data_IF_409742526825
#
_entry.id   IF_409742526825
#
_cell.length_a   1.000
_cell.length_b   1.000
_cell.length_c   1.000
_cell.angle_alpha   90.00
_cell.angle_beta   90.00
_cell.angle_gamma   90.00
#
_symmetry.space_group_name_H-M   'P 1'
#
loop_
_entity.id
_entity.type
_entity.pdbx_description
1 polymer ?
#
# COMPACT_ATOMS: atom_id res chain seq x y z
N UNK A 1 -16.29 29.44 17.13
CA UNK A 1 -16.77 28.10 16.80
C UNK A 1 -15.12 27.55 15.88
N UNK A 2 -13.83 28.22 15.56
CA UNK A 2 -12.85 28.18 15.36
C UNK A 2 -11.72 27.48 16.40
N UNK A 3 -11.98 27.43 17.92
CA UNK A 3 -11.38 27.19 19.02
C UNK A 3 -11.99 25.78 19.57
N UNK A 4 -13.02 25.55 19.27
CA UNK A 4 -13.78 24.14 19.71
C UNK A 4 -13.57 23.34 18.67
N UNK A 5 -12.97 23.49 17.16
CA UNK A 5 -12.65 22.66 16.11
C UNK A 5 -11.37 22.43 16.67
N UNK A 6 -10.86 23.63 16.98
CA UNK A 6 -9.46 22.87 16.82
C UNK A 6 -8.82 22.49 18.00
N UNK A 7 -9.40 22.48 19.30
CA UNK A 7 -9.53 21.49 20.80
C UNK A 7 -9.95 19.74 20.13
N UNK A 8 -10.87 19.78 19.10
CA UNK A 8 -11.26 18.08 19.06
C UNK A 8 -10.36 17.65 17.89
N UNK A 9 -10.15 18.81 17.08
CA UNK A 9 -8.85 17.80 16.03
C UNK A 9 -7.65 17.54 16.95
N UNK A 10 -7.32 18.43 17.98
CA UNK A 10 -6.01 17.84 18.68
C UNK A 10 -6.18 16.73 19.66
N UNK A 11 -7.37 16.34 20.28
CA UNK A 11 -7.68 15.49 21.28
C UNK A 11 -7.60 13.98 20.32
N UNK A 12 -8.01 14.15 18.63
CA UNK A 12 -8.25 13.33 17.61
C UNK A 12 -6.66 13.01 17.20
N UNK A 13 -6.32 13.42 17.21
CA UNK A 13 -4.57 13.04 17.05
C UNK A 13 -3.59 12.71 18.17
N UNK A 14 -4.19 13.26 19.38
CA UNK A 14 -3.62 12.58 20.41
C UNK A 14 -4.51 10.95 20.40
N UNK A 15 -5.17 10.61 20.10
CA UNK A 15 -6.05 9.40 20.34
C UNK A 15 -5.16 8.46 19.35
N UNK A 16 -5.18 8.88 18.23
CA UNK A 16 -4.49 8.41 16.77
C UNK A 16 -3.31 8.07 17.36
N UNK A 17 -2.24 9.11 17.66
CA UNK A 17 -0.92 8.67 18.45
C UNK A 17 -0.52 8.08 19.65
N UNK A 18 -1.41 7.32 20.29
CA UNK A 18 -1.35 6.98 21.54
C UNK A 18 -2.11 5.35 20.95
N UNK A 19 -3.20 5.49 19.91
CA UNK A 19 -3.38 4.35 19.44
C UNK A 19 -2.07 3.50 18.32
N UNK A 20 -1.34 4.31 17.44
CA UNK A 20 -0.12 4.19 17.27
C UNK A 20 1.10 3.12 18.15
N UNK A 21 1.05 3.88 19.42
CA UNK A 21 2.03 3.51 20.25
C UNK A 21 1.43 2.12 20.96
N UNK A 22 0.19 1.68 20.86
CA UNK A 22 -0.67 0.32 21.53
C UNK A 22 -0.46 -0.16 20.24
N UNK A 23 -0.25 -0.28 18.48
CA UNK A 23 -0.44 -0.74 18.17
C UNK A 23 1.14 -1.35 18.00
N UNK A 24 2.61 -0.79 18.51
CA UNK A 24 3.24 -1.43 18.09
C UNK A 24 3.72 -2.02 19.29
N UNK A 25 3.51 -2.13 20.64
CA UNK A 25 3.23 -2.75 22.04
C UNK A 25 2.69 -3.89 22.23
N UNK A 26 1.15 -3.92 21.50
CA UNK A 26 0.18 -4.75 21.69
C UNK A 26 -0.47 -5.28 20.17
N UNK A 27 -0.08 -5.21 19.34
CA UNK A 27 -1.17 -5.13 17.71
C UNK A 27 -2.16 -5.09 17.96
N UNK A 28 -2.65 -4.86 16.96
CA UNK A 28 -4.19 -4.78 16.21
C UNK A 28 -4.74 -5.29 17.04
N UNK A 29 -4.87 -6.19 17.27
CA UNK A 29 -5.47 -7.45 18.45
C UNK A 29 -6.20 -6.87 19.50
N UNK A 30 -5.26 -6.16 19.89
CA UNK A 30 -5.63 -5.75 21.62
C UNK A 30 -5.55 -4.59 21.72
N UNK A 31 -5.97 -3.50 20.55
CA UNK A 31 -6.34 -2.22 20.43
C UNK A 31 -7.46 -1.84 21.72
N UNK A 32 -7.32 -1.08 22.46
CA UNK A 32 -8.43 -0.60 23.37
C UNK A 32 -8.24 1.04 23.81
N UNK A 33 -9.77 1.31 23.48
CA UNK A 33 -10.07 2.79 24.03
C UNK A 33 -9.84 3.04 25.37
N UNK A 34 -10.33 2.10 26.10
CA UNK A 34 -9.90 2.39 27.70
C UNK A 34 -8.65 2.82 28.34
N UNK A 35 -7.69 1.78 27.83
CA UNK A 35 -6.41 1.93 27.60
C UNK A 35 -6.13 3.61 27.58
N UNK A 36 -6.37 3.22 25.64
CA UNK A 36 -5.93 5.07 25.40
C UNK A 36 -6.69 6.06 26.25
N UNK A 37 -7.52 6.14 26.52
CA UNK A 37 -8.22 6.98 27.56
C UNK A 37 -7.75 6.70 29.04
N UNK A 38 -7.43 5.88 29.92
CA UNK A 38 -6.27 6.07 30.99
C UNK A 38 -4.85 6.77 30.81
N UNK A 39 -4.43 6.70 29.59
CA UNK A 39 -3.44 7.33 29.01
C UNK A 39 -3.37 8.71 28.90
N UNK A 40 -4.51 9.44 28.39
CA UNK A 40 -4.90 10.57 27.93
C UNK A 40 -4.93 11.26 29.37
N UNK A 41 -4.98 10.42 30.34
CA UNK A 41 -6.26 10.92 31.74
C UNK A 41 -7.31 11.43 31.81
N UNK A 42 -8.21 10.77 30.46
CA UNK A 42 -9.32 11.15 30.57
C UNK A 42 -10.36 10.05 30.76
N UNK A 43 -11.68 10.28 31.46
CA UNK A 43 -12.82 8.86 31.70
C UNK A 43 -13.10 8.76 30.25
N UNK A 44 -13.28 7.40 30.16
CA UNK A 44 -13.24 6.66 28.93
C UNK A 44 -14.78 6.79 28.03
N UNK A 45 -15.96 7.52 28.99
CA UNK A 45 -16.86 8.32 28.13
C UNK A 45 -16.59 9.11 27.54
N UNK A 46 -15.26 9.73 27.80
CA UNK A 46 -14.94 11.54 26.86
C UNK A 46 -14.21 10.86 25.87
N UNK A 47 -13.77 9.78 25.88
CA UNK A 47 -12.80 9.60 24.26
C UNK A 47 -13.89 8.86 23.67
N UNK A 48 -15.14 7.93 23.73
CA UNK A 48 -15.63 7.82 22.78
C UNK A 48 -16.59 8.65 22.27
N UNK A 49 -16.61 9.99 22.83
CA UNK A 49 -17.16 10.96 22.09
C UNK A 49 -16.21 11.52 20.90
N UNK A 50 -15.12 11.11 20.07
CA UNK A 50 -14.02 10.96 19.28
C UNK A 50 -13.99 10.50 18.85
N UNK A 51 -13.69 8.49 19.19
CA UNK A 51 -13.85 7.64 18.56
C UNK A 51 -14.96 6.60 19.32
N UNK A 52 -15.84 6.65 18.38
CA UNK A 52 -16.93 5.61 19.02
C UNK A 52 -16.84 3.87 19.38
N UNK A 53 -15.64 3.39 18.81
CA UNK A 53 -15.93 2.25 18.99
C UNK A 53 -14.20 1.70 19.02
N UNK A 54 -13.56 0.80 18.86
CA UNK A 54 -12.38 0.09 18.26
C UNK A 54 -12.11 -0.42 16.84
N UNK A 55 -13.43 -0.21 16.11
CA UNK A 55 -13.39 -0.65 14.73
C UNK A 55 -12.56 0.59 13.96
N UNK A 56 -13.37 1.63 14.72
CA UNK A 56 -13.54 3.38 14.06
C UNK A 56 -12.17 3.50 14.21
N UNK A 57 -11.07 3.35 16.19
CA UNK A 57 -10.08 3.72 16.32
C UNK A 57 -9.22 2.72 14.70
N UNK A 58 -9.09 1.67 14.47
CA UNK A 58 -8.73 0.75 13.58
C UNK A 58 -8.79 1.46 12.25
N UNK A 59 -9.87 2.19 11.67
CA UNK A 59 -10.58 2.72 11.19
C UNK A 59 -9.37 3.87 10.85
N UNK A 60 -9.21 4.72 11.67
CA UNK A 60 -8.10 6.07 11.42
C UNK A 60 -6.89 5.39 11.81
N UNK A 61 -6.54 4.38 12.25
CA UNK A 61 -5.11 4.09 12.28
C UNK A 61 -4.94 3.34 10.61
N UNK A 62 -5.99 3.39 10.10
CA UNK A 62 -5.24 2.23 9.03
C UNK A 62 -5.27 3.43 7.86
N UNK A 63 -6.38 4.76 7.78
CA UNK A 63 -6.16 5.35 6.80
C UNK A 63 -5.24 6.65 7.01
N UNK A 64 -4.65 6.67 8.23
CA UNK A 64 -3.60 7.63 8.72
C UNK A 64 -2.50 6.56 8.74
N UNK A 65 -1.90 5.59 8.28
CA UNK A 65 -0.80 4.55 8.16
C UNK A 65 -0.93 4.69 6.05
N UNK A 66 -2.49 4.25 5.77
CA UNK A 66 -2.07 4.47 4.20
C UNK A 66 -1.41 5.75 3.74
N UNK A 67 -2.28 7.13 4.64
CA UNK A 67 -1.80 8.51 3.89
C UNK A 67 -0.33 8.69 4.71
N UNK A 68 0.31 8.27 5.81
CA UNK A 68 2.00 8.43 5.67
C UNK A 68 2.52 7.41 4.77
N UNK A 69 2.54 6.26 4.28
CA UNK A 69 2.70 5.77 3.58
C UNK A 69 2.97 6.31 1.60
N UNK A 70 1.42 6.75 1.43
CA UNK A 70 1.95 7.94 0.31
C UNK A 70 2.29 8.86 0.69
N UNK A 71 2.25 9.56 1.27
CA UNK A 71 2.95 10.72 1.52
C UNK A 71 4.44 10.46 1.54
N UNK A 72 5.04 9.35 1.80
CA UNK A 72 6.25 8.84 1.86
C UNK A 72 6.79 8.66 0.46
N UNK A 73 5.98 7.88 -0.30
CA UNK A 73 6.19 7.45 -1.54
C UNK A 73 6.34 8.90 -2.80
N UNK A 74 5.31 10.06 -2.51
CA UNK A 74 4.97 11.10 -3.08
C UNK A 74 6.28 11.89 -2.86
N UNK A 75 6.89 12.16 -1.90
CA UNK A 75 8.09 13.18 -1.33
C UNK A 75 9.30 12.42 -2.38
N UNK A 76 9.28 10.88 -2.67
CA UNK A 76 10.46 10.21 -3.27
C UNK A 76 10.20 10.73 -4.58
N UNK A 77 9.04 10.48 -5.45
CA UNK A 77 8.68 10.64 -6.36
C UNK A 77 9.14 12.18 -7.01
N UNK A 78 8.85 13.45 -6.16
CA UNK A 78 9.02 14.66 -6.58
C UNK A 78 10.86 14.84 -6.12
N UNK A 79 11.26 13.89 -6.05
CA UNK A 79 13.13 13.72 -5.92
C UNK A 79 14.40 13.40 -7.20
N UNK A 80 13.19 13.01 -7.79
CA UNK A 80 13.66 11.81 -8.93
C UNK A 80 13.36 12.48 -10.56
N UNK A 81 14.65 11.81 -11.33
CA UNK A 81 14.68 11.80 -12.51
C UNK A 81 13.25 11.39 -13.59
N UNK A 82 13.15 11.88 -14.58
CA UNK A 82 12.24 11.22 -15.42
C UNK A 82 12.20 10.07 -15.95
N UNK A 83 12.78 9.34 -15.38
CA UNK A 83 13.09 8.29 -16.35
C UNK A 83 11.84 7.11 -15.32
N UNK A 84 11.08 6.86 -15.75
CA UNK A 84 10.08 6.25 -15.45
C UNK A 84 10.43 4.68 -14.34
N UNK A 85 11.75 3.81 -14.74
CA UNK A 85 11.94 2.56 -14.71
C UNK A 85 12.26 3.34 -13.03
N UNK A 86 13.05 4.46 -12.73
CA UNK A 86 13.97 4.83 -11.61
C UNK A 86 12.92 5.36 -10.84
N UNK A 87 11.73 6.24 -11.35
CA UNK A 87 10.46 6.13 -10.56
C UNK A 87 9.71 4.64 -10.01
N UNK A 88 9.37 3.53 -10.45
CA UNK A 88 8.85 2.27 -10.33
C UNK A 88 10.18 1.85 -8.91
N UNK A 89 11.54 2.25 -9.24
CA UNK A 89 12.38 1.64 -8.09
C UNK A 89 12.52 2.30 -6.80
N UNK A 90 12.28 3.67 -7.16
CA UNK A 90 12.06 5.19 -6.32
C UNK A 90 10.63 4.24 -5.17
N UNK A 91 10.02 4.44 -5.82
CA UNK A 91 8.42 3.63 -4.67
C UNK A 91 8.29 3.06 -4.28
N UNK A 92 8.93 2.08 -4.42
CA UNK A 92 9.30 0.41 -3.94
C UNK A 92 10.51 1.06 -2.98
N UNK A 93 11.43 1.83 -2.63
CA UNK A 93 12.46 1.82 -2.09
C UNK A 93 12.12 3.46 -0.88
N UNK A 94 10.93 3.83 -1.31
CA UNK A 94 10.19 4.80 0.03
C UNK A 94 9.01 3.63 0.86
N UNK A 95 8.40 2.77 0.06
CA UNK A 95 7.64 1.94 0.72
C UNK A 95 8.55 1.36 1.63
N UNK A 96 9.64 0.45 1.45
CA UNK A 96 10.48 -0.23 2.23
C UNK A 96 10.40 0.52 3.18
N UNK A 97 11.35 2.09 3.23
CA UNK A 97 12.01 2.72 4.32
C UNK A 97 11.33 3.18 5.31
N UNK A 98 9.65 3.31 4.84
CA UNK A 98 8.93 3.42 5.98
C UNK A 98 8.34 2.64 6.57
N UNK A 99 8.12 1.35 5.97
CA UNK A 99 7.58 -0.43 6.36
C UNK A 99 8.39 -0.52 7.53
N UNK A 100 9.65 -0.55 7.27
CA UNK A 100 11.06 -0.69 8.43
C UNK A 100 10.78 0.63 9.64
N UNK A 101 10.64 1.67 9.31
CA UNK A 101 10.40 2.53 9.98
C UNK A 101 9.49 2.58 10.69
N UNK A 102 7.96 1.94 10.46
CA UNK A 102 6.87 1.95 11.12
C UNK A 102 6.16 0.22 10.79
N UNK A 103 6.86 -1.04 11.37
CA UNK A 103 6.29 -2.35 11.19
C UNK A 103 5.46 -2.68 11.62
N UNK A 104 4.78 -1.86 13.04
CA UNK A 104 3.17 -2.51 13.26
C UNK A 104 2.30 -1.86 12.74
N UNK A 105 2.72 -0.54 11.62
CA UNK A 105 1.50 0.12 10.60
C UNK A 105 1.65 -0.58 9.45
N UNK A 106 2.83 -1.19 8.82
CA UNK A 106 2.85 -2.22 7.88
C UNK A 106 2.31 -3.26 8.02
N UNK A 107 2.09 -4.23 9.39
CA UNK A 107 1.63 -5.23 9.52
C UNK A 107 0.01 -4.87 9.97
N UNK A 108 -0.39 -3.50 10.11
CA UNK A 108 -1.82 -2.85 10.14
C UNK A 108 -2.12 -3.13 8.82
N UNK A 109 -1.58 -2.89 7.91
CA UNK A 109 -2.12 -2.50 6.22
C UNK A 109 -1.75 -3.88 5.29
N UNK A 110 -0.86 -4.90 5.56
CA UNK A 110 -0.40 -5.92 4.51
C UNK A 110 -0.15 -7.01 5.42
N UNK A 111 -0.76 -6.89 6.99
CA UNK A 111 -0.28 -8.58 7.68
C UNK A 111 -1.73 -9.23 7.57
N UNK A 112 -2.14 -10.20 8.90
CA UNK A 112 -2.81 -10.68 9.30
C UNK A 112 -3.93 -9.82 9.35
N UNK A 113 -5.09 -10.44 8.74
CA UNK A 113 -6.75 -9.58 8.99
C UNK A 113 -6.92 -9.55 10.57
N UNK A 114 -7.34 -8.54 11.34
CA UNK A 114 -7.99 -8.28 12.37
C UNK A 114 -9.27 -9.27 12.56
N UNK A 115 -9.46 -9.92 13.34
CA UNK A 115 -10.35 -10.84 13.44
C UNK A 115 -11.70 -9.78 13.58
N UNK A 116 -12.83 -10.32 13.16
CA UNK A 116 -14.08 -9.54 12.86
C UNK A 116 -14.25 -7.93 12.69
N UNK A 117 -13.10 -7.10 12.17
CA UNK A 117 -12.92 -5.94 11.90
C UNK A 117 -12.99 -6.07 10.13
N UNK A 118 -13.67 -4.95 9.77
CA UNK A 118 -13.99 -4.86 7.95
C UNK A 118 -13.55 -3.28 7.69
N UNK A 119 -12.87 -2.70 7.44
CA UNK A 119 -12.09 -1.88 6.65
C UNK A 119 -13.77 -0.90 6.10
N UNK A 120 -13.83 0.05 6.44
CA UNK A 120 -14.46 0.70 5.70
C UNK A 120 -14.97 0.95 4.10
N UNK A 121 -15.17 0.61 2.99
CA UNK A 121 -14.54 0.82 1.52
C UNK A 121 -14.60 2.60 1.86
N UNK A 122 -15.75 3.64 1.71
CA UNK A 122 -15.49 4.74 1.23
C UNK A 122 -14.52 5.71 2.57
N UNK A 123 -14.26 5.24 3.11
CA UNK A 123 -13.24 5.68 3.87
C UNK A 123 -11.48 5.64 3.23
N UNK A 124 -10.99 3.89 3.17
CA UNK A 124 -10.41 3.46 2.49
C UNK A 124 -9.45 3.16 1.19
N UNK A 125 -10.43 3.23 0.35
CA UNK A 125 -9.75 3.03 -0.35
C UNK A 125 -9.41 4.26 -0.92
N UNK A 126 -9.52 5.58 -0.87
CA UNK A 126 -8.68 6.68 -1.48
C UNK A 126 -7.41 6.89 -0.89
N UNK A 127 -7.43 7.04 0.75
CA UNK A 127 -5.94 6.48 0.79
C UNK A 127 -4.87 5.27 0.75
N UNK A 128 -5.71 4.35 0.42
CA UNK A 128 -5.26 3.10 -0.07
C UNK A 128 -4.76 3.15 -1.21
N UNK A 129 -5.11 3.67 -2.08
CA UNK A 129 -5.13 3.39 -3.92
C UNK A 129 -3.92 4.27 -4.19
N UNK A 130 -3.40 5.59 -3.53
CA UNK A 130 -2.65 6.63 -3.89
C UNK A 130 -1.29 6.03 -4.11
N UNK A 131 -0.63 4.75 -3.61
CA UNK A 131 0.50 4.06 -3.93
C UNK A 131 0.42 3.36 -5.43
N UNK A 132 -1.01 2.78 -5.59
CA UNK A 132 -0.95 1.86 -6.34
C UNK A 132 -1.21 2.98 -7.84
N UNK A 133 -1.76 4.27 -7.55
CA UNK A 133 -1.91 5.44 -7.95
C UNK A 133 -0.27 5.73 -9.36
N UNK A 134 0.30 6.01 -7.92
CA UNK A 134 2.05 6.36 -8.48
C UNK A 134 2.47 5.25 -8.86
N UNK A 135 2.56 4.22 -8.74
CA UNK A 135 3.05 3.01 -9.98
C UNK A 135 2.14 2.85 -10.86
N UNK A 136 0.90 3.48 -11.20
CA UNK A 136 0.52 3.52 -12.37
C UNK A 136 1.15 4.34 -13.21
N UNK A 137 1.01 5.78 -12.38
CA UNK A 137 1.80 6.92 -13.11
C UNK A 137 3.00 6.58 -13.91
N UNK A 138 3.56 6.09 -12.83
CA UNK A 138 5.03 6.06 -13.50
C UNK A 138 5.09 4.39 -14.32
N UNK A 139 4.06 4.02 -14.81
CA UNK A 139 3.86 2.67 -15.77
C UNK A 139 3.33 3.68 -17.11
N UNK A 140 2.38 4.41 -16.65
CA UNK A 140 2.20 5.44 -17.92
C UNK A 140 2.89 6.36 -18.54
N UNK A 141 4.09 6.74 -18.12
CA UNK A 141 5.10 7.84 -18.63
C UNK A 141 6.28 6.59 -19.52
N UNK A 142 6.52 5.35 -18.93
CA UNK A 142 7.46 4.21 -19.73
C UNK A 142 6.29 4.03 -21.04
N UNK A 143 4.84 4.02 -21.14
CA UNK A 143 4.43 3.64 -22.08
C UNK A 143 4.30 5.06 -23.25
N UNK A 144 4.44 5.95 -22.71
CA UNK A 144 3.93 7.35 -23.29
C UNK A 144 5.84 8.06 -24.05
N UNK A 145 6.79 7.09 -23.46
CA UNK A 145 7.95 7.31 -24.25
C UNK A 145 8.20 5.93 -24.86
N UNK A 146 7.54 4.99 -25.48
CA UNK A 146 7.67 3.91 -25.95
C UNK A 146 8.47 2.73 -25.51
N UNK A 147 8.89 2.79 -24.25
CA UNK A 147 9.70 2.29 -23.70
C UNK A 147 8.79 0.50 -22.53
N UNK A 148 7.57 1.09 -22.71
CA UNK A 148 6.38 -0.17 -22.13
C UNK A 148 5.76 -0.03 -23.65
N UNK A 149 5.57 -1.68 -23.97
CA UNK A 149 4.82 -1.76 -25.14
C UNK A 149 3.71 -2.23 -24.98
N UNK A 150 2.61 -1.80 -25.55
CA UNK A 150 1.27 -2.53 -25.46
C UNK A 150 1.23 -3.12 -26.39
N UNK A 151 0.27 -4.63 -26.12
CA UNK A 151 0.69 -6.06 -26.84
C UNK A 151 -1.33 -6.09 -27.38
N UNK A 152 -1.93 -5.09 -27.05
CA UNK A 152 -3.54 -5.17 -27.12
C UNK A 152 -4.31 -6.17 -27.65
N UNK A 153 -4.01 -7.50 -26.36
CA UNK A 153 -4.16 -8.70 -26.27
C UNK A 153 -5.12 -8.49 -25.02
N UNK A 154 -6.60 -8.78 -24.90
CA UNK A 154 -7.14 -8.65 -23.91
C UNK A 154 -6.74 -10.20 -23.05
N UNK A 155 -7.57 -9.95 -21.42
CA UNK A 155 -7.70 -11.03 -20.92
C UNK A 155 -8.78 -11.49 -21.01
N UNK A 156 -8.97 -12.59 -20.70
CA UNK A 156 -10.20 -13.59 -19.89
C UNK A 156 -10.83 -13.08 -19.70
N UNK A 157 -12.38 -13.22 -19.68
CA UNK A 157 -13.47 -12.38 -19.15
C UNK A 157 -13.59 -13.06 -17.41
N UNK A 158 -14.09 -12.61 -16.99
CA UNK A 158 -14.16 -11.35 -16.71
C UNK A 158 -13.10 -10.16 -15.85
N UNK A 159 -12.12 -10.77 -16.18
CA UNK A 159 -10.68 -10.16 -15.86
C UNK A 159 -10.98 -8.83 -16.68
N UNK A 160 -11.00 -9.12 -17.92
CA UNK A 160 -10.64 -8.01 -19.08
C UNK A 160 -11.58 -6.59 -18.34
N UNK A 161 -13.10 -7.08 -17.73
CA UNK A 161 -13.58 -6.05 -17.55
C UNK A 161 -13.21 -5.45 -16.39
N UNK A 162 -12.90 -5.72 -15.30
CA UNK A 162 -12.26 -5.79 -14.00
C UNK A 162 -11.19 -4.58 -14.55
N UNK A 163 -10.37 -5.25 -15.51
CA UNK A 163 -9.44 -4.14 -15.98
C UNK A 163 -9.78 -2.67 -16.28
N UNK A 164 -10.55 -3.23 -17.33
CA UNK A 164 -11.51 -1.88 -18.23
C UNK A 164 -12.12 -0.62 -16.66
N UNK A 165 -12.33 -1.61 -15.71
CA UNK A 165 -13.05 -0.51 -14.51
C UNK A 165 -11.73 0.13 -13.48
N UNK A 166 -10.42 -0.59 -13.89
CA UNK A 166 -9.66 0.15 -13.00
C UNK A 166 -8.87 1.23 -14.15
N UNK A 167 -8.71 0.71 -15.24
CA UNK A 167 -8.57 2.07 -16.76
C UNK A 167 -9.05 3.25 -16.66
N UNK A 168 -10.62 3.38 -16.33
CA UNK A 168 -11.68 4.73 -16.05
C UNK A 168 -10.73 5.04 -14.66
N UNK A 169 -10.32 4.32 -13.59
CA UNK A 169 -10.61 5.25 -12.34
C UNK A 169 -9.42 5.91 -12.20
N UNK A 170 -7.93 5.05 -12.71
CA UNK A 170 -6.82 5.82 -12.97
C UNK A 170 -6.75 6.64 -13.73
N UNK A 171 -7.55 6.72 -15.65
CA UNK A 171 -6.82 7.37 -16.19
C UNK A 171 -6.02 6.30 -16.80
N UNK A 172 -5.85 4.86 -16.55
CA UNK A 172 -4.33 4.78 -16.84
C UNK A 172 -4.32 4.19 -18.50
N UNK A 173 -3.50 4.31 -19.61
CA UNK A 173 -3.37 4.33 -20.75
C UNK A 173 -2.94 2.65 -20.91
N UNK A 174 -2.50 1.47 -20.14
CA UNK A 174 -2.31 0.65 -20.27
C UNK A 174 -3.06 -0.58 -20.13
N UNK A 175 -2.62 -1.23 -21.29
CA UNK A 175 -3.49 -2.58 -21.56
C UNK A 175 -3.71 -3.92 -21.01
N UNK A 176 -4.56 -4.72 -20.88
CA UNK A 176 -4.74 -5.84 -20.05
C UNK A 176 -3.22 -6.43 -19.28
N UNK A 177 -2.51 -6.79 -20.57
CA UNK A 177 -1.20 -6.99 -19.54
C UNK A 177 -0.07 -6.35 -19.18
N UNK A 178 -0.55 -4.78 -19.20
CA UNK A 178 0.59 -4.35 -18.57
C UNK A 178 -0.08 -4.20 -17.40
N UNK A 179 -1.60 -3.98 -17.18
CA UNK A 179 -1.93 -4.27 -15.65
C UNK A 179 -1.73 -5.05 -15.07
N UNK A 180 -1.70 -6.77 -15.75
CA UNK A 180 -1.47 -7.88 -15.05
C UNK A 180 0.06 -7.83 -14.53
N UNK A 181 1.18 -6.83 -15.27
CA UNK A 181 1.97 -7.30 -14.94
C UNK A 181 2.53 -5.97 -13.94
N UNK A 182 1.44 -4.76 -13.42
CA UNK A 182 1.39 -3.60 -12.76
C UNK A 182 1.29 -4.41 -11.45
N UNK A 183 0.11 -5.82 -11.44
CA UNK A 183 -0.45 -6.67 -10.29
C UNK A 183 0.84 -7.34 -9.86
N UNK A 184 2.22 -7.43 -10.28
CA UNK A 184 2.80 -8.62 -10.29
C UNK A 184 3.75 -7.49 -9.87
N UNK A 185 3.99 -6.67 -9.77
CA UNK A 185 5.16 -5.54 -9.70
C UNK A 185 4.71 -5.38 -7.67
N UNK A 186 3.73 -5.16 -7.56
CA UNK A 186 2.75 -4.62 -6.77
C UNK A 186 3.20 -5.70 -5.85
N UNK A 187 2.76 -6.94 -6.42
CA UNK A 187 2.55 -8.40 -5.25
C UNK A 187 4.18 -8.46 -4.92
N UNK A 188 4.84 -8.23 -5.61
CA UNK A 188 6.54 -8.38 -5.40
C UNK A 188 7.09 -7.49 -4.52
N UNK A 189 7.06 -6.41 -4.63
CA UNK A 189 6.91 -5.30 -3.26
C UNK A 189 6.30 -5.58 -2.12
N UNK A 190 5.20 -5.77 -2.29
CA UNK A 190 4.26 -5.62 -0.54
C UNK A 190 5.11 -7.21 -0.02
N UNK A 191 5.51 -8.09 -1.14
CA UNK A 191 6.03 -9.69 -0.85
C UNK A 191 7.55 -9.11 0.15
N UNK A 192 8.34 -8.46 -0.76
CA UNK A 192 9.67 -8.44 -0.43
C UNK A 192 9.87 -7.43 0.92
N UNK A 193 9.01 -6.50 0.91
CA UNK A 193 8.92 -5.91 1.42
C UNK A 193 8.18 -6.34 2.95
N UNK A 194 7.39 -7.29 3.01
CA UNK A 194 6.75 -8.07 4.04
C UNK A 194 7.70 -9.16 4.91
N UNK A 195 8.47 -9.87 4.00
CA UNK A 195 9.36 -10.96 4.11
C UNK A 195 10.21 -10.11 5.15
N UNK A 196 11.04 -9.19 4.67
CA UNK A 196 12.45 -8.21 5.44
C UNK A 196 11.81 -7.84 6.93
N UNK A 197 9.90 -7.62 6.87
CA UNK A 197 9.94 -6.47 7.99
C UNK A 197 9.47 -7.48 9.03
N UNK A 198 8.92 -8.77 8.66
CA UNK A 198 8.27 -9.65 9.65
C UNK A 198 9.26 -10.76 9.60
N UNK A 199 10.64 -10.50 9.48
CA UNK A 199 12.14 -11.30 9.88
C UNK A 199 11.61 -12.71 8.98
N UNK A 200 11.20 -12.60 8.24
CA UNK A 200 11.21 -14.19 7.79
C UNK A 200 12.22 -14.51 6.95
N UNK A 201 12.95 -13.54 6.15
CA UNK A 201 14.77 -14.07 6.18
C UNK A 201 15.15 -14.69 7.17
N UNK A 202 15.41 -14.81 8.16
CA UNK A 202 16.12 -14.97 9.09
C UNK A 202 17.49 -14.34 9.54
N UNK A 203 17.72 -14.47 10.59
CA UNK A 203 18.59 -13.08 11.12
C UNK A 203 20.01 -12.80 10.57
N UNK A 204 20.46 -13.86 10.01
CA UNK A 204 21.80 -13.65 9.58
C UNK A 204 21.81 -14.41 7.52
N UNK A 205 20.68 -14.68 7.09
CA UNK A 205 20.33 -14.97 5.83
C UNK A 205 21.28 -14.11 4.93
N UNK A 206 20.61 -12.74 4.77
CA UNK A 206 21.09 -11.56 3.72
C UNK A 206 22.44 -10.34 5.01
N UNK A 207 23.50 -10.35 4.08
CA UNK A 207 24.09 -9.25 4.56
C UNK A 207 24.15 -8.20 4.47
N UNK A 208 23.27 -7.58 3.56
CA UNK A 208 22.89 -6.81 2.53
C UNK A 208 21.77 -6.62 2.01
N UNK A 209 20.46 -6.76 3.00
CA UNK A 209 19.08 -6.69 2.96
C UNK A 209 19.01 -5.57 2.09
N UNK A 210 19.11 -4.19 1.74
CA UNK A 210 19.49 -3.40 0.69
C UNK A 210 19.66 -3.51 -0.70
N UNK A 211 20.95 -4.36 -0.89
CA UNK A 211 21.29 -4.75 -2.58
C UNK A 211 20.30 -5.70 -2.82
N UNK A 212 19.71 -6.67 -1.70
CA UNK A 212 18.80 -7.74 -2.24
C UNK A 212 17.60 -7.31 -2.97
N UNK A 213 16.85 -6.57 -2.08
CA UNK A 213 15.66 -5.82 -2.31
C UNK A 213 16.06 -4.83 -4.10
N UNK A 214 16.97 -4.00 -3.49
CA UNK A 214 17.19 -3.11 -5.29
C UNK A 214 17.44 -3.98 -6.32
N UNK A 215 17.78 -5.11 -6.52
CA UNK A 215 18.06 -6.28 -6.73
C UNK A 215 16.48 -7.01 -7.60
N UNK A 216 15.91 -7.31 -6.50
CA UNK A 216 14.85 -7.78 -6.54
C UNK A 216 13.91 -6.70 -7.59
N UNK A 217 13.81 -5.34 -7.02
CA UNK A 217 12.65 -4.20 -7.99
C UNK A 217 13.35 -4.13 -9.11
N UNK A 218 14.45 -4.11 -9.72
CA UNK A 218 15.19 -3.85 -10.96
C UNK A 218 14.66 -5.08 -11.90
N UNK A 219 14.56 -6.32 -11.16
CA UNK A 219 14.04 -7.34 -12.23
C UNK A 219 12.43 -7.70 -12.29
N UNK A 220 11.78 -7.17 -11.30
CA UNK A 220 10.22 -6.84 -11.41
C UNK A 220 9.83 -5.97 -12.62
N UNK A 221 10.95 -4.63 -12.54
CA UNK A 221 10.48 -3.64 -13.67
C UNK A 221 10.67 -4.14 -14.34
N UNK A 222 11.78 -5.08 -14.84
CA UNK A 222 12.24 -5.93 -16.12
C UNK A 222 11.01 -6.74 -16.88
N UNK A 223 10.14 -6.98 -15.86
CA UNK A 223 9.32 -7.51 -16.45
C UNK A 223 8.11 -6.73 -17.23
N UNK A 224 8.25 -5.57 -17.37
CA UNK A 224 7.50 -4.29 -18.35
C UNK A 224 8.23 -4.30 -19.64
N UNK A 225 9.44 -4.53 -19.39
CA UNK A 225 10.32 -4.67 -20.60
C UNK A 225 10.08 -5.69 -21.39
N UNK A 226 9.32 -6.94 -21.17
CA UNK A 226 9.27 -8.12 -21.82
C UNK A 226 8.26 -7.86 -22.30
N UNK A 227 8.01 -7.98 -23.38
CA UNK A 227 7.53 -8.90 -24.87
C UNK A 227 6.92 -10.01 -24.21
N UNK A 228 5.96 -10.61 -24.87
CA UNK A 228 4.70 -11.36 -24.52
C UNK A 228 4.91 -12.31 -25.45
N UNK A 229 6.19 -12.08 -26.17
CA UNK A 229 6.92 -13.30 -27.55
C UNK A 229 7.10 -14.36 -26.91
N UNK A 230 6.06 -15.30 -26.61
CA UNK A 230 5.61 -16.74 -26.98
C UNK A 230 4.75 -17.21 -25.70
N UNK A 231 3.84 -16.44 -24.91
CA UNK A 231 2.91 -16.70 -23.73
C UNK A 231 1.87 -17.80 -24.62
N UNK A 232 1.56 -18.43 -24.67
CA UNK A 232 0.33 -19.42 -25.25
C UNK A 232 -0.62 -18.13 -24.70
N UNK A 233 -1.98 -17.96 -25.78
CA UNK A 233 -2.88 -16.97 -24.90
C UNK A 233 -3.45 -18.08 -23.50
N UNK A 234 -4.22 -17.56 -22.82
CA UNK A 234 -4.46 -18.12 -21.66
C UNK A 234 -5.46 -19.40 -22.35
N UNK A 235 -4.88 -20.01 -22.14
CA UNK A 235 -5.48 -21.28 -22.15
C UNK A 235 -6.50 -21.85 -21.71
N UNK A 236 -7.68 -21.59 -22.22
CA UNK A 236 -8.69 -22.38 -21.58
C UNK A 236 -8.65 -23.87 -21.28
N UNK A 237 -8.45 -24.49 -20.32
CA UNK A 237 -8.54 -25.92 -20.44
C UNK A 237 -9.99 -26.50 -21.13
N UNK A 238 -9.46 -27.43 -22.43
CA UNK A 238 -10.91 -27.65 -22.79
C UNK A 238 -10.98 -29.46 -21.84
N UNK A 239 -12.28 -28.88 -21.62
CA UNK A 239 -13.08 -30.01 -20.78
C UNK A 239 -12.84 -30.87 -21.98
N UNK A 240 -12.35 -32.04 -21.93
CA UNK A 240 -12.66 -33.32 -22.48
C UNK A 240 -14.04 -33.86 -21.44
#
# INVERSE_FOLDING_TARGET
MAKRRDSRERIEAQIIELGRRHLVEHGAAELSLRAIARDLGMVSSAVYRYVSSRDELLTLLLVDAYSELADAVDRARDAMSEVWSDDVVAIAHAARDWAIAHPASWALLYGSPVPGYHAPADRTIGPGTRVIGALFDAVAAGIATGDIKLTNQPAPQPISSDFERLRQEFGFPGDDSVIAKCFVIWAGVVGAISLEVFGQYGVDTLSDPQTVFETQMRLLVGVLNQSDVGAPPFGVPTTN
#
